data_IF_145555558009
#
_entry.id   IF_145555558009
#
_cell.length_a   1.000
_cell.length_b   1.000
_cell.length_c   1.000
_cell.angle_alpha   90.00
_cell.angle_beta   90.00
_cell.angle_gamma   90.00
#
_symmetry.space_group_name_H-M   'P 1'
#
loop_
_entity.id
_entity.type
_entity.pdbx_description
1 polymer ?
#
# COMPACT_ATOMS: atom_id res chain seq x y z
N UNK A 1 31.89 2.75 4.26
CA UNK A 1 31.17 3.44 4.55
C UNK A 1 29.48 2.05 4.64
N UNK A 2 29.09 1.94 5.54
CA UNK A 2 28.31 0.91 5.89
C UNK A 2 26.87 1.19 5.49
N UNK A 3 26.10 0.83 4.76
CA UNK A 3 24.85 1.03 4.71
C UNK A 3 23.60 0.56 5.50
N UNK A 4 23.82 1.81 6.78
CA UNK A 4 22.74 1.04 7.58
C UNK A 4 21.06 1.46 7.40
N UNK A 5 21.09 1.61 6.00
CA UNK A 5 20.29 1.78 5.44
C UNK A 5 18.98 1.21 5.18
N UNK A 6 19.48 -0.39 4.48
CA UNK A 6 19.05 -1.51 4.21
C UNK A 6 18.08 -2.43 4.99
N UNK A 7 18.06 -2.08 6.32
CA UNK A 7 17.23 -2.81 7.10
C UNK A 7 15.56 -2.22 6.72
N UNK A 8 14.56 -2.87 6.81
CA UNK A 8 13.25 -2.93 6.30
C UNK A 8 12.83 -2.62 7.38
N UNK A 9 12.77 -1.41 7.95
CA UNK A 9 12.23 -0.98 9.41
C UNK A 9 10.87 -0.87 9.38
N UNK A 10 10.98 -1.65 10.37
CA UNK A 10 9.21 -2.26 11.29
C UNK A 10 8.82 -0.76 11.44
N UNK A 11 8.76 0.24 11.32
CA UNK A 11 8.30 1.80 11.22
C UNK A 11 6.70 1.42 11.55
N UNK A 12 6.39 0.67 10.75
CA UNK A 12 4.40 0.59 10.62
C UNK A 12 3.98 -0.61 11.28
N UNK A 13 5.20 -1.59 11.98
CA UNK A 13 4.55 -2.48 12.99
C UNK A 13 3.61 -2.72 13.40
N UNK A 14 2.43 -3.25 13.79
CA UNK A 14 1.30 -3.51 14.52
C UNK A 14 0.35 -1.85 14.07
N UNK A 15 0.37 -1.19 13.21
CA UNK A 15 -0.65 -0.25 12.78
C UNK A 15 -1.73 -0.39 11.67
N UNK A 16 -2.43 -0.21 11.90
CA UNK A 16 -3.73 -0.45 10.78
C UNK A 16 -4.26 0.52 9.60
N UNK A 17 -3.89 0.07 8.34
CA UNK A 17 -4.08 0.85 7.07
C UNK A 17 -5.53 0.78 6.49
N UNK A 18 -6.26 1.64 5.96
CA UNK A 18 -7.33 1.46 5.05
C UNK A 18 -6.84 2.13 3.79
N UNK A 19 -6.53 1.18 2.32
CA UNK A 19 -5.51 2.00 1.23
C UNK A 19 -6.15 1.91 0.13
N UNK A 20 -7.15 3.06 0.04
CA UNK A 20 -8.39 3.13 -1.46
C UNK A 20 -6.95 3.13 -2.60
N UNK A 21 -7.94 2.58 -3.78
CA UNK A 21 -7.28 2.57 -5.19
C UNK A 21 -5.58 1.50 -5.10
N UNK A 22 -5.96 0.78 -4.60
CA UNK A 22 -4.29 -0.64 -4.01
C UNK A 22 -4.04 -1.37 -5.22
N UNK A 23 -5.09 -1.17 -6.64
CA UNK A 23 -5.05 -2.57 -7.49
C UNK A 23 -3.39 -1.89 -8.25
N UNK A 24 -3.57 -0.64 -8.61
CA UNK A 24 -2.00 0.12 -9.09
C UNK A 24 -1.97 1.09 -8.53
N UNK A 25 -0.77 1.59 -9.26
CA UNK A 25 0.27 2.90 -9.58
C UNK A 25 0.18 3.53 -8.20
N UNK A 26 -0.05 4.40 -7.72
CA UNK A 26 0.54 4.88 -6.20
C UNK A 26 -0.12 4.23 -5.44
N UNK A 27 -1.57 4.00 -5.12
CA UNK A 27 -2.00 3.02 -4.11
C UNK A 27 -1.73 1.82 -4.45
N UNK A 28 -0.97 0.83 -4.81
CA UNK A 28 -0.18 -0.14 -4.81
C UNK A 28 1.35 0.37 -4.48
N UNK A 29 2.16 1.03 -4.83
CA UNK A 29 3.10 1.28 -4.37
C UNK A 29 3.49 1.38 -2.93
N UNK A 30 2.40 2.20 -2.40
CA UNK A 30 2.41 2.98 -1.37
C UNK A 30 1.68 1.25 -0.43
N UNK A 31 1.07 0.17 -0.68
CA UNK A 31 0.40 -0.70 -0.32
C UNK A 31 1.52 -1.82 -0.26
N UNK A 32 2.41 -2.11 -1.30
CA UNK A 32 4.13 -2.41 -0.72
C UNK A 32 4.56 -2.23 0.10
N UNK A 33 4.92 -0.92 0.06
CA UNK A 33 5.78 0.11 1.30
C UNK A 33 5.35 -0.54 2.62
N UNK A 34 4.13 0.00 2.65
CA UNK A 34 3.49 -0.41 4.30
C UNK A 34 3.81 -1.35 4.56
N UNK A 35 3.30 -2.84 3.51
CA UNK A 35 3.47 -4.11 4.13
C UNK A 35 4.85 -4.65 4.14
N UNK A 36 5.78 -4.45 3.53
CA UNK A 36 7.48 -4.29 4.13
C UNK A 36 7.81 -3.62 5.33
N UNK A 37 7.17 -2.57 5.88
CA UNK A 37 7.32 -1.93 7.07
C UNK A 37 6.79 -2.89 8.41
N UNK A 38 5.86 -3.84 7.94
CA UNK A 38 5.15 -4.53 9.24
C UNK A 38 3.96 -4.06 9.30
N UNK A 39 3.08 -3.33 8.12
CA UNK A 39 1.50 -2.63 8.84
C UNK A 39 0.58 -3.80 8.37
N UNK A 40 -0.56 -3.79 8.70
CA UNK A 40 -1.42 -4.53 8.81
C UNK A 40 -2.78 -3.49 7.70
N UNK A 41 -2.78 -4.08 6.33
CA UNK A 41 -3.53 -3.64 6.10
C UNK A 41 -5.08 -4.17 4.90
N UNK A 42 -5.76 -3.12 4.95
CA UNK A 42 -6.99 -3.25 4.46
C UNK A 42 -7.01 -2.48 2.70
N UNK A 43 -6.99 -3.42 1.79
CA UNK A 43 -6.70 -2.73 0.60
C UNK A 43 -8.25 -3.03 0.08
N UNK A 44 -8.45 -1.81 -0.92
CA UNK A 44 -9.56 -1.48 -1.25
C UNK A 44 -9.74 -1.09 -2.94
N UNK A 45 -10.14 -1.47 -4.03
CA UNK A 45 -10.06 -1.27 -5.03
C UNK A 45 -11.34 -0.52 -5.88
N UNK A 46 -10.87 0.42 -6.08
CA UNK A 46 -12.09 1.50 -6.86
C UNK A 46 -12.61 0.33 -8.19
N UNK A 47 -13.71 0.04 -8.56
CA UNK A 47 -13.79 -0.79 -9.49
C UNK A 47 -15.47 0.80 -9.91
N UNK A 48 -14.21 1.14 -11.49
CA UNK A 48 -15.23 1.87 -12.13
C UNK A 48 -16.15 1.09 -12.67
N UNK A 49 -17.59 1.27 -12.45
CA UNK A 49 -18.88 1.00 -13.26
C UNK A 49 -18.11 1.56 -14.65
N UNK A 50 -18.82 0.38 -15.53
CA UNK A 50 -19.01 0.65 -16.64
C UNK A 50 -20.06 1.86 -17.23
N UNK A 51 -19.44 2.63 -17.58
CA UNK A 51 -20.07 3.72 -18.44
C UNK A 51 -20.94 3.32 -19.22
N UNK A 52 -22.29 3.35 -19.12
CA UNK A 52 -23.46 3.05 -20.08
C UNK A 52 -23.27 4.19 -20.77
N UNK A 53 -22.58 4.30 -22.25
CA UNK A 53 -23.10 5.35 -23.27
C UNK A 53 -24.53 4.60 -23.30
N UNK A 54 -25.32 5.95 -23.56
CA UNK A 54 -26.58 6.33 -24.18
C UNK A 54 -26.71 6.36 -25.67
#
# INVERSE_FOLDING_TARGET
MTDESRVASLRFAGKTFLVTGAARGIGEAVTRRLAGEGARIAASPVRRAASVKR
#
